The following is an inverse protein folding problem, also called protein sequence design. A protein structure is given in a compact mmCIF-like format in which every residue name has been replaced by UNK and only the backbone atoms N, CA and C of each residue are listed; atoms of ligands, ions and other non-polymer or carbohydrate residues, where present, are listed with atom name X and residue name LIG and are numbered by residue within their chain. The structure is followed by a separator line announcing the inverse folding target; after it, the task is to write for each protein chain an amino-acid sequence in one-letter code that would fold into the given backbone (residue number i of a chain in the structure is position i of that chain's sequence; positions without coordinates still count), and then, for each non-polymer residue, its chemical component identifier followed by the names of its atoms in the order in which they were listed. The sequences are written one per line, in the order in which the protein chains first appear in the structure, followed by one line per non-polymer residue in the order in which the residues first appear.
data_IF_471113283164
#
_entry.id   IF_471113283164
#
_cell.length_a   1.000
_cell.length_b   1.000
_cell.length_c   1.000
_cell.angle_alpha   90.00
_cell.angle_beta   90.00
_cell.angle_gamma   90.00
#
_symmetry.space_group_name_H-M   'P 1'
#
loop_
_entity.id
_entity.type
_entity.pdbx_description
1 polymer ?
#
# COMPACT_ATOMS: atom_id res chain seq x y z
N UNK A 1 -9.18 -6.48 -18.60
CA UNK A 1 -8.03 -6.19 -18.90
C UNK A 1 -7.27 -5.87 -18.08
N UNK A 2 -7.34 -4.57 -17.47
CA UNK A 2 -6.71 -4.47 -16.18
C UNK A 2 -6.07 -5.05 -15.18
N UNK A 3 -7.25 -6.17 -15.00
CA UNK A 3 -6.84 -7.06 -13.99
C UNK A 3 -5.72 -8.41 -14.27
N UNK A 4 -5.78 -8.38 -15.19
CA UNK A 4 -5.12 -9.69 -16.05
C UNK A 4 -3.19 -8.94 -16.03
N UNK A 5 -3.29 -7.61 -16.82
CA UNK A 5 -2.03 -6.43 -16.72
C UNK A 5 -1.64 -6.45 -15.47
N UNK A 6 -2.32 -5.88 -14.11
CA UNK A 6 -1.72 -6.51 -12.86
C UNK A 6 -0.63 -7.45 -12.09
N UNK A 7 -2.05 -8.72 -12.57
CA UNK A 7 -1.15 -9.79 -12.22
C UNK A 7 0.14 -10.01 -13.04
N UNK A 8 0.13 -9.77 -14.25
CA UNK A 8 1.20 -9.87 -14.94
C UNK A 8 2.40 -9.16 -14.50
N UNK A 9 2.31 -8.11 -14.22
CA UNK A 9 3.10 -7.38 -13.68
C UNK A 9 2.97 -7.81 -11.84
N UNK A 10 2.60 -7.95 -11.32
CA UNK A 10 2.91 -8.33 -9.81
C UNK A 10 3.29 -9.62 -9.42
N UNK A 11 2.79 -10.52 -10.01
CA UNK A 11 2.86 -11.82 -9.51
C UNK A 11 4.05 -12.67 -11.25
N UNK A 12 4.53 -11.94 -11.84
CA UNK A 12 5.52 -12.12 -13.03
C UNK A 12 7.01 -11.31 -12.57
N UNK A 13 6.77 -9.94 -13.19
CA UNK A 13 7.88 -9.42 -12.99
C UNK A 13 7.93 -8.84 -11.85
N UNK A 14 7.44 -8.00 -11.20
CA UNK A 14 7.63 -7.39 -9.85
C UNK A 14 7.99 -8.72 -8.70
N UNK A 15 7.95 -9.88 -8.66
CA UNK A 15 7.46 -10.97 -7.95
C UNK A 15 9.21 -11.44 -7.59
N UNK A 16 9.17 -11.42 -9.39
CA UNK A 16 10.39 -12.64 -9.54
C UNK A 16 11.95 -11.25 -9.49
N UNK A 17 11.63 -10.05 -9.39
CA UNK A 17 12.70 -8.48 -9.40
C UNK A 17 13.11 -8.82 -8.22
N UNK A 18 11.85 -8.89 -7.46
CA UNK A 18 11.63 -9.05 -5.86
C UNK A 18 12.71 -10.02 -5.16
N UNK A 19 12.66 -10.92 -5.61
CA UNK A 19 12.87 -12.65 -4.95
C UNK A 19 14.09 -12.44 -5.34
N UNK A 20 14.47 -12.17 -6.77
CA UNK A 20 15.82 -12.75 -7.07
C UNK A 20 16.65 -11.34 -7.03
N UNK A 21 16.52 -10.11 -6.90
CA UNK A 21 17.21 -9.21 -6.84
C UNK A 21 17.28 -8.32 -5.55
N UNK A 22 16.22 -8.64 -4.79
CA UNK A 22 16.35 -7.93 -4.02
C UNK A 22 16.18 -8.85 -2.57
N UNK A 23 16.04 -9.79 -2.77
CA UNK A 23 16.30 -10.73 -1.85
C UNK A 23 14.64 -11.03 -1.01
N UNK A 24 13.68 -10.37 -1.38
CA UNK A 24 12.40 -10.52 -0.43
C UNK A 24 11.98 -11.92 -0.22
N UNK A 25 11.49 -12.29 0.70
CA UNK A 25 11.25 -13.69 1.16
C UNK A 25 9.46 -13.18 1.40
N UNK A 26 8.34 -13.70 0.83
CA UNK A 26 6.80 -13.39 0.93
C UNK A 26 6.69 -14.61 2.06
N UNK A 27 5.71 -13.46 2.64
CA UNK A 27 4.92 -14.45 3.51
C UNK A 27 3.70 -15.21 2.78
N UNK A 28 2.91 -16.19 2.99
CA UNK A 28 1.95 -17.32 2.12
C UNK A 28 0.70 -16.42 2.99
N UNK A 29 0.22 -15.32 1.78
CA UNK A 29 -0.99 -14.06 2.23
C UNK A 29 -2.49 -15.09 1.24
N UNK A 30 -2.42 -16.43 1.10
CA UNK A 30 -3.46 -17.39 0.18
C UNK A 30 -4.93 -17.47 1.13
N UNK A 31 -4.58 -17.29 2.36
CA UNK A 31 -5.56 -16.65 3.74
C UNK A 31 -6.44 -15.51 3.33
N UNK A 32 -5.98 -14.32 3.01
CA UNK A 32 -6.68 -13.77 2.63
C UNK A 32 -8.15 -13.38 1.32
N UNK A 33 -7.64 -15.10 0.26
CA UNK A 33 -8.71 -15.42 -0.60
C UNK A 33 -10.00 -15.60 0.00
N UNK A 34 -9.82 -15.70 1.61
CA UNK A 34 -11.56 -16.30 2.28
C UNK A 34 -12.17 -15.15 2.77
N UNK A 35 -11.55 -13.56 2.76
CA UNK A 35 -11.67 -12.48 3.12
C UNK A 35 -12.28 -11.67 2.24
N UNK A 36 -13.50 -11.46 2.69
CA UNK A 36 -14.86 -10.49 1.46
C UNK A 36 -13.87 -9.01 1.47
N UNK A 37 -13.53 -8.29 2.52
CA UNK A 37 -12.76 -7.00 2.29
C UNK A 37 -11.53 -7.50 3.84
N UNK A 38 -9.92 -6.48 3.71
CA UNK A 38 -9.90 -6.40 4.27
C UNK A 38 -8.58 -5.10 4.60
N UNK A 39 -8.10 -4.46 5.86
CA UNK A 39 -7.18 -3.61 5.75
C UNK A 39 -5.83 -4.16 6.29
N UNK A 40 -5.00 -3.56 4.96
CA UNK A 40 -3.35 -4.27 5.20
C UNK A 40 -2.67 -3.00 6.35
N UNK A 41 -2.54 -3.03 7.30
CA UNK A 41 -1.90 -2.37 8.39
C UNK A 41 0.04 -2.61 8.12
N UNK A 42 0.74 -1.92 7.47
CA UNK A 42 2.05 -1.63 7.40
C UNK A 42 2.83 -1.11 7.83
N UNK A 43 4.17 -1.02 8.38
CA UNK A 43 5.28 0.05 8.63
C UNK A 43 5.69 0.28 7.18
N UNK A 44 5.96 1.49 7.02
CA UNK A 44 6.46 1.89 6.07
C UNK A 44 8.14 2.44 5.74
N UNK A 45 9.27 1.88 5.57
CA UNK A 45 10.85 1.87 5.58
C UNK A 45 11.18 2.33 3.65
N UNK A 46 10.46 1.85 3.13
CA UNK A 46 10.83 1.49 1.63
C UNK A 46 9.93 2.25 0.71
N UNK A 47 10.46 2.71 -0.27
CA UNK A 47 9.96 2.65 -1.71
C UNK A 47 9.43 1.67 -2.50
N UNK A 48 9.89 0.53 -2.42
CA UNK A 48 9.33 -1.04 -2.17
C UNK A 48 8.26 -1.52 -1.44
N UNK A 49 8.08 -1.10 -0.76
CA UNK A 49 6.96 -1.77 0.54
C UNK A 49 5.77 -1.90 -0.07
N UNK A 50 5.20 -0.93 -0.80
CA UNK A 50 3.90 -0.88 -1.80
C UNK A 50 3.92 -2.24 -2.63
N UNK A 51 5.15 -2.16 -3.17
CA UNK A 51 5.35 -3.58 -4.45
C UNK A 51 5.38 -4.12 -3.73
N UNK A 52 6.38 -5.09 -2.68
CA UNK A 52 6.45 -5.93 -1.50
C UNK A 52 4.39 -6.22 -1.30
N UNK A 53 4.26 -5.78 -0.91
CA UNK A 53 2.96 -6.21 -0.60
C UNK A 53 2.42 -6.43 -1.87
N UNK A 54 1.75 -5.58 -2.44
CA UNK A 54 1.02 -6.42 -3.93
C UNK A 54 1.80 -7.26 -4.65
N UNK A 55 2.32 -6.78 -4.44
CA UNK A 55 3.19 -8.94 -5.03
C UNK A 55 3.15 -9.95 -3.81
N UNK A 56 2.72 -9.61 -2.81
CA UNK A 56 2.65 -11.09 -2.15
C UNK A 56 1.22 -11.46 -2.23
N UNK A 57 0.35 -10.62 -2.47
CA UNK A 57 -1.25 -10.83 -2.58
C UNK A 57 -1.63 -11.68 -3.62
N UNK A 58 -2.65 -12.73 -3.62
CA UNK A 58 -3.26 -13.32 -4.19
C UNK A 58 -3.40 -12.67 -5.84
N UNK A 59 -3.38 -13.11 -6.67
CA UNK A 59 -3.40 -11.97 -7.93
C UNK A 59 -4.80 -11.54 -8.11
N UNK A 60 -5.54 -12.57 -7.76
CA UNK A 60 -7.26 -12.09 -8.11
C UNK A 60 -7.52 -11.43 -7.13
N UNK A 61 -6.49 -10.48 -6.15
CA UNK A 61 -6.80 -9.45 -5.05
C UNK A 61 -6.33 -8.27 -5.43
N UNK A 62 -5.63 -8.19 -6.58
CA UNK A 62 -4.28 -7.55 -6.57
C UNK A 62 -5.62 -6.26 -7.51
N UNK A 63 -6.73 -6.27 -8.12
CA UNK A 63 -8.05 -4.98 -8.66
C UNK A 63 -8.53 -4.74 -7.54
N UNK A 64 -8.74 -5.20 -6.31
CA UNK A 64 -9.81 -5.00 -5.37
C UNK A 64 -8.75 -4.40 -4.22
N UNK A 65 -7.76 -4.19 -4.78
CA UNK A 65 -7.00 -3.85 -3.25
C UNK A 65 -6.16 -2.50 -3.62
N UNK A 66 -6.27 -1.22 -2.92
CA UNK A 66 -6.02 -0.20 -3.10
C UNK A 66 -5.17 0.51 -1.97
N UNK A 67 -3.58 0.48 -2.49
CA UNK A 67 -2.57 1.50 -1.43
C UNK A 67 -3.09 3.01 -1.21
N UNK A 68 -3.26 3.71 -0.67
CA UNK A 68 -3.16 4.64 0.19
C UNK A 68 -2.06 5.43 0.27
N UNK A 69 -2.07 6.66 -1.12
CA UNK A 69 -0.79 7.72 -1.07
C UNK A 69 -1.27 9.08 -0.82
N UNK A 70 -0.19 9.67 -0.62
CA UNK A 70 -0.28 11.29 -0.68
C UNK A 70 -0.07 11.77 -1.90
N UNK A 71 -1.51 12.67 -2.55
CA UNK A 71 -1.13 13.19 -4.16
C UNK A 71 -0.28 13.87 -3.97
N UNK A 72 0.13 14.81 -3.06
CA UNK A 72 1.41 15.68 -3.14
C UNK A 72 2.81 14.72 -3.42
N UNK A 73 2.60 13.58 -3.37
CA UNK A 73 3.80 12.45 -3.50
C UNK A 73 4.02 12.01 -4.95
N UNK A 74 2.98 12.05 -5.74
CA UNK A 74 2.71 11.60 -6.98
C UNK A 74 2.81 12.96 -7.91
N UNK A 75 3.12 14.15 -7.60
CA UNK A 75 4.18 15.19 -7.94
C UNK A 75 3.25 15.92 -8.78
N UNK A 76 3.56 16.93 -9.05
CA UNK A 76 2.80 18.10 -10.43
C UNK A 76 2.61 17.37 -11.29
N UNK A 77 2.60 15.99 -11.94
CA UNK A 77 2.45 15.13 -13.25
C UNK A 77 1.63 14.86 -13.29
N UNK A 78 0.36 15.01 -13.77
CA UNK A 78 -0.80 14.45 -14.43
C UNK A 78 -0.66 13.01 -14.74
N UNK A 79 -0.13 12.99 -15.43
CA UNK A 79 0.81 11.89 -16.40
C UNK A 79 1.09 11.12 -15.37
N UNK A 80 2.11 11.19 -14.14
CA UNK A 80 2.67 9.98 -13.59
C UNK A 80 1.67 9.49 -12.44
N UNK A 81 0.72 10.64 -12.20
CA UNK A 81 -0.37 10.10 -11.43
C UNK A 81 -1.33 8.98 -12.14
N UNK A 82 -1.66 9.41 -13.31
CA UNK A 82 -2.49 9.02 -14.13
C UNK A 82 -1.81 7.14 -14.33
N UNK A 83 -0.52 7.13 -14.66
CA UNK A 83 0.37 5.44 -14.71
C UNK A 83 0.00 5.12 -13.44
N UNK A 84 0.63 5.79 -12.27
CA UNK A 84 0.31 4.80 -10.46
C UNK A 84 -1.14 4.17 -10.90
N UNK A 85 -2.06 5.00 -10.63
CA UNK A 85 -3.74 5.31 -10.75
C UNK A 85 -3.93 3.95 -11.31
N UNK A 86 -3.49 3.74 -12.59
CA UNK A 86 -3.55 2.79 -13.49
C UNK A 86 -3.02 1.29 -13.22
N UNK A 87 -1.57 1.37 -12.57
CA UNK A 87 -0.75 0.28 -12.81
C UNK A 87 -0.54 -0.09 -10.92
N UNK A 88 -0.85 0.54 -9.91
CA UNK A 88 -0.91 0.19 -8.30
C UNK A 88 -2.23 0.49 -7.85
N UNK A 89 -3.43 0.86 -8.84
CA UNK A 89 -4.95 1.42 -8.51
C UNK A 89 -4.64 2.07 -7.03
N UNK A 90 -3.92 2.96 -7.45
CA UNK A 90 -3.84 3.86 -5.81
C UNK A 90 -5.11 4.49 -5.08
N UNK A 91 -5.27 4.72 -4.22
CA UNK A 91 -6.31 5.60 -3.65
C UNK A 91 -5.23 6.94 -3.35
N UNK A 92 -5.31 7.56 -3.99
CA UNK A 92 -4.84 9.09 -4.00
C UNK A 92 -5.78 9.99 -2.77
N UNK A 93 -5.15 10.78 -1.27
CA UNK A 93 -5.52 11.64 -0.80
C UNK A 93 -4.62 12.64 -0.16
N UNK A 94 -5.38 13.64 0.06
CA UNK A 94 -4.47 14.79 0.48
C UNK A 94 -4.32 15.00 1.68
N UNK A 95 -3.09 14.72 1.79
CA UNK A 95 -2.51 15.12 3.79
C UNK A 95 -2.67 16.43 4.29
N UNK A 96 -3.35 17.23 3.97
CA UNK A 96 -3.82 18.43 4.56
C UNK A 96 -4.99 19.00 3.63
N UNK A 97 -6.04 18.42 4.70
CA UNK A 97 -7.81 19.05 4.13
C UNK A 97 -7.71 20.10 5.19
N UNK A 98 -7.94 21.29 4.02
CA UNK A 98 -8.48 22.72 4.02
C UNK A 98 -9.90 21.83 4.91
N UNK A 99 -10.40 22.88 5.96
CA UNK A 99 -11.71 22.30 6.52
C UNK A 99 -12.74 22.14 5.95
N UNK A 100 -12.69 21.66 4.93
CA UNK A 100 -13.57 21.03 3.48
C UNK A 100 -13.88 19.73 3.90
N UNK A 101 -14.97 19.59 3.90
CA UNK A 101 -15.57 18.05 3.89
C UNK A 101 -15.33 17.43 2.93
N UNK A 102 -15.29 17.83 2.13
CA UNK A 102 -14.68 16.99 0.57
C UNK A 102 -13.53 16.37 0.35
N UNK A 103 -12.49 16.89 1.06
CA UNK A 103 -11.04 16.54 0.49
C UNK A 103 -10.67 15.71 2.19
N UNK A 104 -11.63 15.45 3.17
CA UNK A 104 -11.23 14.41 4.04
C UNK A 104 -10.94 13.06 3.67
N UNK A 105 -9.26 12.82 4.06
CA UNK A 105 -8.64 11.62 4.03
C UNK A 105 -9.57 10.41 4.17
N UNK A 106 -9.54 10.74 5.56
CA UNK A 106 -10.65 9.70 6.52
C UNK A 106 -12.04 9.44 5.35
N UNK A 107 -12.76 10.43 4.97
CA UNK A 107 -13.98 9.83 4.32
C UNK A 107 -13.69 9.12 3.01
N UNK A 108 -12.34 9.89 2.53
CA UNK A 108 -12.47 9.04 0.83
C UNK A 108 -11.94 7.82 1.14
N UNK A 109 -11.12 7.15 2.34
CA UNK A 109 -10.94 6.18 2.56
C UNK A 109 -12.11 5.67 3.28
N UNK A 110 -12.94 5.64 3.77
CA UNK A 110 -14.36 5.05 3.96
C UNK A 110 -15.15 4.70 2.87
N UNK A 111 -15.05 5.89 1.91
CA UNK A 111 -16.29 5.46 0.65
C UNK A 111 -15.24 4.61 -0.22
N UNK A 112 -14.07 4.20 0.06
CA UNK A 112 -13.48 2.87 -0.89
C UNK A 112 -13.65 1.56 -0.35
N UNK A 113 -13.95 1.74 1.38
CA UNK A 113 -14.15 0.78 1.96
C UNK A 113 -15.47 0.11 1.67
N UNK A 114 -16.10 1.13 1.58
CA UNK A 114 -18.01 1.16 1.30
C UNK A 114 -18.52 0.59 -0.07
N UNK A 115 -17.37 1.24 -1.28
CA UNK A 115 -17.87 0.51 -2.74
C UNK A 115 -16.97 -1.19 -2.50
N UNK A 116 -16.31 -1.24 -1.43
CA UNK A 116 -15.95 -2.78 -1.58
C UNK A 116 -14.40 -3.19 -1.86
N UNK A 117 -13.59 -2.14 -1.35
CA UNK A 117 -12.40 -2.06 -1.94
C UNK A 117 -11.68 -2.48 -0.58
N UNK A 118 -10.51 -3.27 -0.61
CA UNK A 118 -9.45 -3.80 0.21
C UNK A 118 -8.43 -2.64 0.46
N UNK A 119 -7.75 -2.16 1.73
CA UNK A 119 -7.06 -0.86 1.70
C UNK A 119 -5.54 -1.63 2.36
N UNK A 120 -4.87 -0.89 1.70
CA UNK A 120 -3.44 -0.53 2.00
C UNK A 120 -2.89 0.68 2.75
N UNK A 121 -2.66 0.61 4.01
CA UNK A 121 -2.18 1.86 4.52
C UNK A 121 -0.94 1.58 5.37
N UNK A 122 0.02 3.01 5.43
CA UNK A 122 0.82 3.11 6.32
C UNK A 122 0.23 4.02 7.09
N UNK A 123 0.43 3.40 8.65
CA UNK A 123 -0.36 4.00 10.00
C UNK A 123 0.83 5.25 9.82
N UNK A 124 1.92 5.34 9.74
CA UNK A 124 3.09 6.38 10.25
C UNK A 124 2.87 7.85 9.68
N UNK A 125 1.92 7.03 7.91
CA UNK A 125 1.68 8.07 6.82
C UNK A 125 2.92 8.95 6.09
N UNK A 126 4.24 8.48 6.15
CA UNK A 126 5.61 8.97 6.02
C UNK A 126 6.67 7.78 6.33
N UNK A 127 7.62 7.99 5.19
CA UNK A 127 8.90 6.72 5.21
C UNK A 127 9.29 7.50 6.68
N UNK A 128 9.81 6.09 7.71
CA UNK A 128 10.21 6.27 8.61
C UNK A 128 11.53 5.36 8.29
N UNK A 129 12.63 5.87 9.64
CA UNK A 129 13.70 5.57 9.87
C UNK A 129 14.16 3.60 9.35
N UNK A 130 14.73 3.28 8.61
CA UNK A 130 14.98 1.58 8.69
C UNK A 130 14.74 1.33 10.00
N UNK A 131 14.17 -0.11 9.75
CA UNK A 131 13.76 -0.77 11.54
C UNK A 131 13.44 -0.30 12.64
N UNK A 132 12.91 1.01 11.98
CA UNK A 132 12.11 1.54 13.30
C UNK A 132 10.58 2.00 12.84
N UNK A 133 9.58 1.42 13.68
CA UNK A 133 8.36 2.03 13.86
C UNK A 133 8.09 3.28 14.21
N UNK A 134 7.96 4.23 13.18
CA UNK A 134 7.23 6.29 13.39
C UNK A 134 5.91 5.82 14.23
N UNK A 135 5.92 7.37 14.42
CA UNK A 135 4.60 7.56 15.26
C UNK A 135 3.03 7.27 14.14
N UNK A 136 2.31 6.19 15.12
CA UNK A 136 0.97 6.21 14.31
C UNK A 136 -0.07 6.82 14.40
N UNK A 137 -0.26 7.27 13.43
CA UNK A 137 -1.52 8.56 13.51
C UNK A 137 -3.00 8.04 13.36
N UNK A 138 -3.63 9.22 14.18
CA UNK A 138 -5.01 8.67 14.91
C UNK A 138 -5.92 8.54 13.88
N UNK A 139 -5.99 8.92 12.50
CA UNK A 139 -6.74 8.47 11.41
C UNK A 139 -6.61 6.76 11.34
N UNK A 140 -6.28 6.24 11.68
CA UNK A 140 -6.31 4.69 11.35
C UNK A 140 -7.40 4.36 12.66
N UNK A 141 -6.94 4.34 13.76
CA UNK A 141 -8.30 4.54 14.80
C UNK A 141 -9.37 4.65 14.38
N UNK A 142 -9.80 6.09 14.08
CA UNK A 142 -10.80 6.20 13.53
C UNK A 142 -11.38 5.81 12.08
N UNK A 143 -11.21 4.97 11.05
CA UNK A 143 -11.09 4.36 10.82
C UNK A 143 -11.93 2.97 10.52
N UNK A 144 -10.54 2.44 11.41
CA UNK A 144 -11.05 0.74 12.59
C UNK A 144 -12.49 0.70 12.98
N UNK A 145 -12.68 2.41 13.94
CA UNK A 145 -13.84 2.21 14.78
C UNK A 145 -15.15 2.49 14.37
N UNK A 146 -14.97 2.80 12.54
CA UNK A 146 -16.29 3.55 11.94
C UNK A 146 -16.63 2.29 10.73
N UNK A 147 -15.15 1.19 10.84
CA UNK A 147 -15.81 0.09 9.93
C UNK A 147 -15.78 -1.08 10.67
N UNK A 148 -15.50 -1.52 11.86
CA UNK A 148 -15.35 -2.28 12.67
C UNK A 148 -15.59 -3.87 12.63
N UNK A 149 -16.05 -4.14 11.15
CA UNK A 149 -16.42 -5.25 10.35
C UNK A 149 -16.04 -5.62 9.65
N UNK A 150 -15.12 -4.68 9.20
CA UNK A 150 -14.10 -5.01 8.01
C UNK A 150 -12.95 -5.47 8.86
N UNK A 151 -12.24 -6.82 8.54
CA UNK A 151 -10.77 -7.46 9.09
C UNK A 151 -9.43 -6.28 8.83
N UNK A 152 -8.64 -5.98 9.95
CA UNK A 152 -7.33 -5.34 9.59
C UNK A 152 -6.41 -6.60 9.82
N UNK A 153 -5.51 -6.18 8.98
CA UNK A 153 -3.80 -7.58 9.34
C UNK A 153 -2.85 -6.30 9.02
N UNK A 154 -2.47 -6.56 10.66
CA UNK A 154 -0.99 -6.20 10.99
C UNK A 154 0.25 -6.77 9.77
N UNK A 155 1.02 -5.99 9.37
CA UNK A 155 2.06 -6.62 8.55
C UNK A 155 3.42 -5.63 9.21
N UNK A 156 4.68 -6.57 9.41
CA UNK A 156 5.66 -5.85 9.66
C UNK A 156 6.81 -6.82 8.65
N UNK A 157 7.05 -5.26 8.10
CA UNK A 157 8.47 -5.58 7.00
C UNK A 157 9.64 -5.13 7.38
N UNK A 158 10.49 -6.16 7.55
CA UNK A 158 12.03 -5.74 7.96
C UNK A 158 12.68 -6.23 6.40
N UNK A 159 14.01 -5.30 7.14
CA UNK A 159 15.25 -5.42 5.72
C UNK A 159 14.82 -4.35 4.69
N UNK A 160 13.83 -4.05 4.71
CA UNK A 160 12.84 -3.06 3.38
C UNK A 160 13.67 -2.12 3.38
N UNK A 161 14.02 -1.12 4.52
CA UNK A 161 14.47 0.30 4.79
C UNK A 161 16.35 0.18 4.01
N UNK A 162 16.74 -0.78 4.21
CA UNK A 162 18.40 -1.01 3.86
C UNK A 162 18.34 -1.23 2.25
N UNK A 163 17.02 -1.82 1.59
CA UNK A 163 17.57 -2.15 0.11
C UNK A 163 17.73 -1.37 -0.86
N UNK A 164 16.65 0.01 -0.68
CA UNK A 164 16.65 1.36 -1.08
C UNK A 164 16.97 2.36 -0.40
N UNK A 165 18.00 2.64 0.52
CA UNK A 165 17.81 3.79 1.26
C UNK A 165 18.23 5.27 0.02
N UNK A 166 18.02 6.75 0.57
CA UNK A 166 17.71 7.49 -0.28
C UNK A 166 19.02 7.92 -1.58
N UNK A 167 18.26 7.16 -2.73
CA UNK A 167 19.26 7.06 -3.50
C UNK A 167 20.45 5.95 -3.84
N UNK A 168 20.35 5.45 -2.85
CA UNK A 168 21.71 3.77 -3.28
C UNK A 168 20.55 2.84 -3.02
N UNK A 169 20.79 1.91 -3.72
CA UNK A 169 20.53 -0.09 -4.47
C UNK A 169 21.40 -0.09 -3.98
N UNK A 170 21.23 -0.99 -2.06
CA UNK A 170 22.28 -1.65 -1.66
C UNK A 170 21.47 -2.87 -1.99
N UNK A 171 22.31 -4.02 -2.68
CA UNK A 171 21.80 -5.49 -2.74
C UNK A 171 22.49 -6.11 -1.00
N UNK A 172 21.46 -6.68 -0.73
CA UNK A 172 21.50 -7.56 0.57
C UNK A 172 22.26 -8.87 0.08
N UNK A 173 23.41 -9.20 0.70
CA UNK A 173 24.01 -10.63 0.82
C UNK A 173 23.00 -11.78 0.99
#
# INVERSE_FOLDING_TARGET
MQAAIMQIIYKGICQWFLKLIVGVQFTDCRFLKKEKQFIILANHNSHLDTLSLLSSLPGKLLWKVKPVAAEDYFGKNRFQASISNYFINTLLIRRKGEKDSEHDPIRKMLEAIDAGYSLILFPEGTRGKPEQMGKIKSGIARILSLRPEVKYIPVFMTGMGRSLPKGELILLP
#
